data_IF_243408069480
#
_entry.id   IF_243408069480
#
_cell.length_a   1.000
_cell.length_b   1.000
_cell.length_c   1.000
_cell.angle_alpha   90.00
_cell.angle_beta   90.00
_cell.angle_gamma   90.00
#
_symmetry.space_group_name_H-M   'P 1'
#
loop_
_entity.id
_entity.type
_entity.pdbx_description
1 polymer ?
#
# COMPACT_ATOMS: atom_id res chain seq x y z
N UNK A 1 9.08 -12.09 -6.59
CA UNK A 1 9.03 -11.15 -7.88
C UNK A 1 10.54 -10.07 -8.05
N UNK A 2 10.05 -8.86 -6.82
CA UNK A 2 10.96 -8.09 -6.48
C UNK A 2 12.01 -7.98 -6.13
N UNK A 3 11.96 -9.78 -5.26
CA UNK A 3 13.53 -9.89 -4.31
C UNK A 3 14.96 -10.34 -5.89
N UNK A 4 14.43 -11.19 -6.75
CA UNK A 4 14.92 -11.72 -8.40
C UNK A 4 15.24 -10.80 -8.80
N UNK A 5 14.39 -9.13 -8.83
CA UNK A 5 15.08 -7.96 -9.77
C UNK A 5 16.32 -7.05 -9.06
N UNK A 6 15.95 -7.16 -7.58
CA UNK A 6 16.81 -6.37 -6.85
C UNK A 6 18.29 -7.12 -6.58
N UNK A 7 17.91 -8.40 -6.75
CA UNK A 7 19.29 -9.51 -6.37
C UNK A 7 19.99 -9.89 -5.17
N UNK A 8 20.82 -9.99 -5.00
CA UNK A 8 21.40 -10.90 -3.48
C UNK A 8 21.83 -9.77 -3.09
N UNK A 9 22.43 -8.02 -2.88
CA UNK A 9 22.48 -7.45 -2.48
C UNK A 9 21.53 -6.78 -1.42
N UNK A 10 20.37 -7.63 -1.45
CA UNK A 10 18.83 -6.57 -0.99
C UNK A 10 18.30 -7.74 -0.17
N UNK A 11 17.29 -7.66 0.80
CA UNK A 11 16.90 -8.74 1.41
C UNK A 11 15.53 -7.98 1.37
N UNK A 12 14.27 -8.79 0.82
CA UNK A 12 13.30 -8.69 0.52
C UNK A 12 12.06 -9.21 2.04
N UNK A 13 11.90 -8.40 2.53
CA UNK A 13 10.56 -8.64 3.73
C UNK A 13 9.28 -9.10 3.04
N UNK A 14 8.71 -9.90 3.28
CA UNK A 14 7.06 -9.40 2.93
C UNK A 14 6.16 -9.80 3.81
N UNK A 15 5.72 -8.72 4.01
CA UNK A 15 4.84 -8.22 5.16
C UNK A 15 3.00 -8.16 4.48
N UNK A 16 3.10 -8.78 3.25
CA UNK A 16 1.86 -8.40 3.12
C UNK A 16 0.60 -9.55 3.33
N UNK A 17 -0.55 -8.82 3.17
CA UNK A 17 -1.68 -9.78 4.19
C UNK A 17 -2.67 -9.07 3.65
N UNK A 18 -3.72 -10.75 3.10
CA UNK A 18 -4.89 -10.05 2.78
C UNK A 18 -6.04 -9.77 3.56
N UNK A 19 -6.50 -8.28 3.20
CA UNK A 19 -7.61 -7.17 3.46
C UNK A 19 -7.42 -6.62 4.34
N UNK A 20 -5.75 -6.04 4.57
CA UNK A 20 -5.17 -5.29 5.13
C UNK A 20 -5.40 -3.90 4.62
N UNK A 21 -6.11 -3.47 5.70
CA UNK A 21 -6.42 -1.36 5.92
C UNK A 21 -5.49 -0.99 5.86
N UNK A 22 -5.78 0.53 5.82
CA UNK A 22 -4.33 1.72 6.79
C UNK A 22 -4.72 1.41 8.03
N UNK A 23 -6.01 1.98 9.06
CA UNK A 23 -5.96 2.01 10.17
C UNK A 23 -7.39 2.02 10.88
N UNK A 24 -8.28 1.01 9.67
CA UNK A 24 -9.71 0.75 10.29
C UNK A 24 -9.51 -0.91 10.40
N UNK A 25 -10.17 -1.43 11.49
CA UNK A 25 -10.34 -2.41 12.29
C UNK A 25 -11.49 -2.89 11.01
N UNK A 26 -11.08 -4.66 11.20
CA UNK A 26 -12.13 -5.28 10.14
C UNK A 26 -13.07 -5.94 11.44
N UNK A 27 -14.21 -6.24 11.15
CA UNK A 27 -15.03 -7.55 12.28
C UNK A 27 -14.63 -8.98 11.96
N UNK A 28 -14.63 -9.37 10.16
CA UNK A 28 -14.43 -10.25 10.21
C UNK A 28 -13.05 -9.97 8.63
N UNK A 29 -12.52 -10.76 8.61
CA UNK A 29 -11.06 -11.30 8.97
C UNK A 29 -10.58 -10.23 10.40
N UNK A 30 -10.25 -10.28 11.46
CA UNK A 30 -9.86 -9.80 12.25
C UNK A 30 -8.24 -9.62 12.48
N UNK A 31 -7.46 -8.78 12.52
CA UNK A 31 -6.10 -8.70 12.68
C UNK A 31 -5.26 -7.76 11.08
N UNK A 32 -6.59 -7.29 10.81
CA UNK A 32 -6.16 -6.64 8.89
C UNK A 32 -5.71 -4.70 9.56
N UNK A 33 -5.97 -4.41 10.50
CA UNK A 33 -5.63 -3.29 10.69
C UNK A 33 -3.85 -2.61 10.67
N UNK A 34 -3.41 -2.14 9.61
CA UNK A 34 -2.11 -1.98 9.34
C UNK A 34 -1.33 -1.09 10.70
N UNK A 35 -1.85 0.07 11.28
CA UNK A 35 -1.63 0.46 12.04
C UNK A 35 -1.39 -0.12 13.78
N UNK A 36 -1.93 -1.07 13.54
CA UNK A 36 -2.20 -2.13 14.63
C UNK A 36 -1.07 -3.31 14.75
N UNK A 37 -0.61 -3.58 13.43
CA UNK A 37 0.17 -4.65 12.98
C UNK A 37 1.68 -4.28 12.82
N UNK A 38 1.82 -2.76 12.46
CA UNK A 38 3.11 -1.81 11.71
C UNK A 38 4.07 -1.46 12.67
N UNK A 39 3.64 -1.64 14.21
CA UNK A 39 4.94 -1.22 15.47
C UNK A 39 5.67 -2.50 15.95
N UNK A 40 4.83 -3.82 15.94
CA UNK A 40 5.70 -5.01 16.59
C UNK A 40 6.31 -5.65 14.66
N UNK A 41 5.78 -5.45 13.70
CA UNK A 41 6.56 -5.36 12.63
C UNK A 41 7.94 -4.76 12.25
N UNK A 42 7.66 -3.53 12.48
CA UNK A 42 9.10 -2.97 12.26
C UNK A 42 10.18 -3.24 13.19
N UNK A 43 10.31 -3.42 14.61
CA UNK A 43 10.89 -3.74 15.51
C UNK A 43 11.15 -5.16 15.24
N UNK A 44 10.34 -6.06 14.75
CA UNK A 44 11.00 -7.60 14.91
C UNK A 44 12.06 -7.73 13.62
N UNK A 45 11.61 -6.63 12.62
CA UNK A 45 12.80 -6.87 11.32
C UNK A 45 13.36 -5.58 11.23
N UNK A 46 14.33 -4.58 12.40
CA UNK A 46 14.87 -4.20 12.54
C UNK A 46 16.56 -4.64 12.32
N UNK A 47 17.31 -3.79 11.59
CA UNK A 47 17.28 -2.72 11.03
C UNK A 47 16.65 -2.43 10.00
N UNK A 48 16.03 -1.82 9.43
CA UNK A 48 15.44 -1.67 8.38
C UNK A 48 15.64 -0.38 6.87
N UNK A 49 16.39 -0.37 5.90
CA UNK A 49 16.84 0.86 4.88
C UNK A 49 15.80 1.22 4.67
N UNK A 50 14.21 0.61 3.83
CA UNK A 50 13.05 0.91 3.54
C UNK A 50 11.68 0.51 3.99
N UNK A 51 10.57 1.20 4.13
CA UNK A 51 9.63 0.39 4.19
C UNK A 51 8.33 1.15 3.13
N UNK A 52 8.07 0.15 2.35
CA UNK A 52 7.10 0.31 1.11
C UNK A 52 5.82 -0.12 1.37
N UNK A 53 4.89 1.16 1.43
CA UNK A 53 3.11 1.00 1.61
C UNK A 53 2.70 0.96 0.42
N UNK A 54 1.65 -0.08 -0.16
CA UNK A 54 1.26 -0.36 -1.11
C UNK A 54 -0.21 -0.95 -0.42
N UNK A 55 -0.67 0.24 0.14
CA UNK A 55 -2.32 -0.06 0.85
C UNK A 55 -3.11 1.10 0.62
N UNK A 56 -4.46 1.08 0.61
CA UNK A 56 -5.85 1.97 0.79
C UNK A 56 -6.44 1.51 -0.18
N UNK A 57 -6.61 0.12 -0.85
CA UNK A 57 -7.43 -0.48 -1.95
C UNK A 57 -8.62 -0.84 -0.51
N UNK A 58 -8.48 -1.69 -0.12
CA UNK A 58 -9.16 -2.28 1.20
C UNK A 58 -9.65 -1.32 1.61
N UNK A 59 -9.42 -0.36 2.10
CA UNK A 59 -10.56 0.71 2.84
C UNK A 59 -11.45 1.53 2.11
N UNK A 60 -10.96 1.38 0.48
CA UNK A 60 -12.56 1.85 -0.53
C UNK A 60 -13.41 0.99 -0.20
N UNK A 61 -13.54 -0.04 0.36
CA UNK A 61 -14.88 -1.16 0.49
C UNK A 61 -16.22 -0.21 1.07
N UNK A 62 -17.16 -0.52 0.59
CA UNK A 62 -18.35 0.08 1.13
C UNK A 62 -18.76 -0.04 2.02
N UNK A 63 -18.53 -0.86 2.80
CA UNK A 63 -18.87 -1.31 4.20
C UNK A 63 -17.93 -0.43 5.47
N UNK A 64 -16.88 0.09 5.17
CA UNK A 64 -16.02 0.72 6.02
C UNK A 64 -16.07 2.51 5.65
N UNK A 65 -17.05 2.71 4.93
CA UNK A 65 -17.78 3.97 4.57
C UNK A 65 -16.79 5.31 4.89
N UNK A 66 -15.54 4.92 4.23
CA UNK A 66 -14.51 6.09 4.47
C UNK A 66 -14.90 6.84 3.13
N UNK A 67 -13.95 7.96 3.31
CA UNK A 67 -13.70 8.88 1.94
C UNK A 67 -12.45 9.09 1.26
N UNK A 68 -11.81 9.60 0.65
CA UNK A 68 -10.41 9.31 0.24
C UNK A 68 -9.36 10.40 1.10
N UNK A 69 -9.93 11.04 1.90
CA UNK A 69 -9.26 11.80 2.62
C UNK A 69 -9.04 10.94 3.72
N UNK A 70 -10.20 10.38 4.57
CA UNK A 70 -10.11 9.31 5.74
C UNK A 70 -8.84 8.85 5.58
N UNK A 71 -9.23 8.02 3.81
CA UNK A 71 -8.10 6.68 3.93
C UNK A 71 -6.53 7.50 3.52
N UNK A 72 -6.42 8.85 3.30
CA UNK A 72 -5.07 9.25 3.35
C UNK A 72 -4.55 9.84 4.76
N UNK A 73 -5.89 9.94 5.36
CA UNK A 73 -5.21 10.20 6.78
C UNK A 73 -4.65 9.03 7.51
N UNK A 74 -5.30 8.05 7.49
CA UNK A 74 -5.27 6.63 7.70
C UNK A 74 -3.47 6.48 7.39
N UNK A 75 -2.75 6.54 5.82
CA UNK A 75 -1.84 6.66 5.62
C UNK A 75 -0.69 7.17 6.19
N UNK A 76 -1.69 8.46 6.26
CA UNK A 76 -0.46 9.53 7.35
C UNK A 76 0.01 8.86 8.46
N UNK A 77 -0.90 8.17 9.11
CA UNK A 77 -0.52 7.98 10.48
C UNK A 77 0.78 6.81 10.41
N UNK A 78 0.55 5.88 9.76
CA UNK A 78 1.45 4.78 8.84
C UNK A 78 2.82 5.25 8.76
N UNK A 79 2.86 6.26 7.73
CA UNK A 79 4.35 7.13 7.50
C UNK A 79 4.62 7.74 8.81
N UNK A 80 3.85 8.25 10.01
CA UNK A 80 4.41 8.71 11.00
C UNK A 80 4.97 8.12 12.08
N UNK A 81 4.18 6.74 11.92
CA UNK A 81 4.80 5.66 12.93
C UNK A 81 6.25 5.17 12.77
N UNK A 82 6.41 4.87 10.99
CA UNK A 82 7.69 4.82 10.33
C UNK A 82 8.51 5.62 10.97
N UNK A 83 8.58 7.34 10.55
CA UNK A 83 9.26 8.51 10.68
C UNK A 83 9.35 8.54 12.29
N UNK A 84 8.73 8.13 12.66
CA UNK A 84 9.27 8.48 14.89
C UNK A 84 9.48 7.17 14.93
N UNK A 85 10.19 5.98 14.60
CA UNK A 85 10.89 5.26 14.40
C UNK A 85 12.48 5.44 14.74
N UNK A 86 13.03 4.31 15.12
CA UNK A 86 14.49 4.54 15.24
C UNK A 86 14.94 3.14 14.50
N UNK A 87 14.35 2.39 13.99
CA UNK A 87 14.31 1.33 13.27
C UNK A 87 14.85 0.91 12.00
N UNK A 88 15.56 2.36 11.66
CA UNK A 88 16.59 2.47 10.46
C UNK A 88 17.88 1.51 10.30
N UNK A 89 18.76 2.42 9.41
CA UNK A 89 20.38 1.68 9.72
C UNK A 89 20.65 2.68 10.82
N UNK A 90 21.68 1.36 11.49
CA UNK A 90 22.32 1.86 13.11
C UNK A 90 21.54 1.57 14.27
N UNK A 91 20.32 1.67 13.89
CA UNK A 91 19.47 2.01 14.78
C UNK A 91 19.38 2.99 15.33
N UNK A 92 19.34 4.51 14.65
CA UNK A 92 19.74 5.71 15.29
C UNK A 92 18.68 6.92 14.58
N UNK A 93 18.15 6.36 13.38
CA UNK A 93 16.95 7.06 12.68
C UNK A 93 15.86 6.09 11.71
N UNK A 94 15.10 6.94 11.42
CA UNK A 94 13.91 6.10 10.70
C UNK A 94 14.51 5.12 9.93
N UNK A 95 13.97 4.37 8.74
CA UNK A 95 13.83 3.70 7.70
C UNK A 95 13.06 4.93 6.69
N UNK A 96 13.67 4.93 5.27
CA UNK A 96 13.24 5.66 4.22
C UNK A 96 11.60 4.86 4.03
N UNK A 97 10.81 5.61 3.38
CA UNK A 97 9.46 5.47 3.14
C UNK A 97 9.27 5.89 1.71
N UNK A 98 8.79 4.50 1.23
CA UNK A 98 8.25 4.18 -0.29
C UNK A 98 6.49 4.12 -0.31
N UNK A 99 5.86 5.08 -0.52
CA UNK A 99 4.59 5.18 -0.90
C UNK A 99 3.85 4.93 -2.11
N UNK A 100 3.15 4.00 -2.17
CA UNK A 100 2.88 3.72 -3.68
C UNK A 100 1.22 4.19 -3.96
N UNK A 101 0.80 4.82 -4.97
CA UNK A 101 -0.33 5.13 -5.87
C UNK A 101 -1.58 3.99 -4.96
N UNK A 102 -2.56 4.05 -5.03
CA UNK A 102 -3.47 3.00 -4.93
C UNK A 102 -3.82 2.26 -6.22
N UNK A 103 -4.22 1.15 -6.35
CA UNK A 103 -4.73 0.72 -7.61
C UNK A 103 -5.98 0.87 -7.97
N UNK A 104 -6.33 1.66 -8.99
CA UNK A 104 -8.03 1.88 -9.62
C UNK A 104 -8.64 0.76 -9.66
N UNK A 105 -9.65 0.33 -9.14
CA UNK A 105 -10.42 -0.81 -9.67
C UNK A 105 -11.55 -0.76 -11.11
N UNK A 106 -11.37 -1.47 -11.86
CA UNK A 106 -12.39 -1.73 -12.78
C UNK A 106 -13.83 -1.76 -12.97
N UNK A 107 -14.86 -1.44 -13.40
CA UNK A 107 -16.38 -1.19 -13.57
C UNK A 107 -16.77 -2.53 -13.02
N UNK A 108 -16.28 -3.50 -13.40
CA UNK A 108 -16.79 -4.66 -12.97
C UNK A 108 -16.95 -4.93 -11.48
N UNK A 109 -15.64 -4.59 -10.69
CA UNK A 109 -15.59 -4.81 -9.65
C UNK A 109 -16.68 -3.83 -8.86
N UNK A 110 -17.44 -3.06 -8.68
CA UNK A 110 -18.37 -2.60 -8.40
C UNK A 110 -19.82 -3.16 -8.95
N UNK A 111 -19.63 -4.34 -9.40
CA UNK A 111 -20.75 -5.27 -9.99
C UNK A 111 -21.15 -6.48 -8.75
N UNK A 112 -19.83 -6.49 -8.10
CA UNK A 112 -19.51 -8.33 -7.13
C UNK A 112 -20.39 -8.04 -5.94
N UNK A 113 -21.28 -8.45 -5.11
CA UNK A 113 -21.52 -8.94 -4.13
C UNK A 113 -20.95 -9.95 -2.96
N UNK A 114 -20.87 -9.43 -1.79
CA UNK A 114 -20.32 -10.50 -0.88
C UNK A 114 -21.43 -11.44 -0.62
N UNK A 115 -21.01 -12.42 -0.07
CA UNK A 115 -22.20 -13.38 0.83
C UNK A 115 -24.06 -12.87 1.10
N UNK A 116 -23.74 -11.25 1.81
CA UNK A 116 -25.22 -11.02 2.15
C UNK A 116 -25.66 -10.05 0.99
N UNK A 117 -25.14 -9.96 -0.08
CA UNK A 117 -26.03 -9.17 -1.34
C UNK A 117 -25.42 -7.88 -1.24
N UNK A 118 -24.30 -7.23 -0.43
CA UNK A 118 -23.82 -5.86 -0.58
C UNK A 118 -22.84 -5.89 -1.58
N UNK A 119 -22.90 -4.83 -2.39
CA UNK A 119 -21.46 -4.25 -3.53
C UNK A 119 -20.69 -3.69 -2.88
N UNK A 120 -19.76 -4.50 -2.16
CA UNK A 120 -18.37 -4.26 -1.39
C UNK A 120 -17.51 -3.27 -1.85
N UNK A 121 -17.59 -3.31 -3.59
CA UNK A 121 -16.82 -2.13 -3.98
C UNK A 121 -17.54 -0.54 -4.76
N UNK A 122 -18.61 -0.44 -4.63
CA UNK A 122 -19.67 0.52 -4.92
C UNK A 122 -19.33 1.95 -4.74
N UNK A 123 -18.55 2.65 -5.62
CA UNK A 123 -18.21 4.48 -5.44
C UNK A 123 -16.53 4.01 -5.39
N UNK A 124 -16.18 2.68 -5.32
CA UNK A 124 -14.45 2.78 -4.72
C UNK A 124 -13.65 3.31 -5.91
N UNK A 125 -13.98 2.94 -7.53
CA UNK A 125 -13.20 3.48 -8.30
C UNK A 125 -12.96 4.90 -7.89
N UNK A 126 -14.04 5.81 -8.28
CA UNK A 126 -14.10 7.13 -8.10
C UNK A 126 -13.22 7.81 -6.58
N UNK A 127 -13.30 7.20 -5.68
CA UNK A 127 -12.24 7.20 -4.41
C UNK A 127 -11.34 6.65 -4.37
N UNK A 128 -10.57 5.41 -5.47
CA UNK A 128 -8.94 5.46 -5.02
C UNK A 128 -8.76 5.82 -6.44
N UNK A 129 -9.47 6.50 -7.28
CA UNK A 129 -8.44 7.88 -8.55
C UNK A 129 -8.64 9.01 -7.63
N UNK A 130 -9.21 9.67 -7.10
CA UNK A 130 -8.70 10.44 -6.07
C UNK A 130 -8.17 10.26 -4.88
N UNK A 131 -7.77 9.55 -4.57
CA UNK A 131 -6.56 8.60 -3.55
C UNK A 131 -5.26 8.96 -3.91
N UNK A 132 -5.16 8.77 -5.33
CA UNK A 132 -3.93 8.67 -5.95
C UNK A 132 -2.87 10.24 -6.14
N UNK A 133 -4.14 10.82 -6.11
CA UNK A 133 -4.05 12.19 -6.22
C UNK A 133 -3.07 12.83 -4.65
N UNK A 134 -3.78 12.68 -3.31
CA UNK A 134 -4.02 12.64 -2.36
C UNK A 134 -2.76 12.01 -1.60
N UNK A 135 -2.25 11.06 -2.03
CA UNK A 135 -1.02 10.12 -1.54
C UNK A 135 0.12 10.84 -2.38
N UNK A 136 0.14 11.66 -3.52
CA UNK A 136 0.85 12.61 -3.88
C UNK A 136 1.38 13.52 -3.51
N UNK A 137 0.42 14.18 -2.38
CA UNK A 137 -0.25 15.53 -2.02
C UNK A 137 0.90 14.70 -0.64
N UNK A 138 0.36 13.62 0.19
CA UNK A 138 0.54 13.09 1.41
C UNK A 138 2.50 13.09 1.40
N UNK A 139 2.63 12.50 0.46
CA UNK A 139 4.12 11.98 0.16
C UNK A 139 4.89 13.44 0.34
N UNK A 140 4.62 14.59 -0.17
CA UNK A 140 5.13 15.82 -1.05
C UNK A 140 4.83 16.83 1.04
N UNK A 141 3.68 16.36 1.41
CA UNK A 141 3.78 16.54 3.02
C UNK A 141 4.84 16.06 3.76
N UNK A 142 4.86 14.38 3.83
CA UNK A 142 5.73 13.84 4.70
C UNK A 142 7.26 13.77 4.15
N UNK A 143 7.53 14.44 3.28
CA UNK A 143 8.96 14.26 2.97
C UNK A 143 9.34 12.74 2.38
N UNK A 144 8.72 12.12 2.20
CA UNK A 144 8.91 10.54 1.77
C UNK A 144 8.56 10.21 -0.16
N UNK A 145 9.50 9.14 -0.56
CA UNK A 145 9.37 9.13 -1.58
C UNK A 145 7.86 8.51 -2.30
N UNK A 146 8.07 9.01 -3.66
CA UNK A 146 6.16 8.63 -4.18
C UNK A 146 6.90 7.75 -5.53
N UNK A 147 5.77 6.59 -5.87
CA UNK A 147 5.39 6.06 -6.89
C UNK A 147 4.16 5.86 -7.38
N UNK A 148 3.97 6.97 -8.41
CA UNK A 148 2.32 6.42 -9.02
C UNK A 148 2.30 5.18 -10.02
N UNK A 149 1.42 4.27 -9.64
CA UNK A 149 1.68 3.17 -10.05
C UNK A 149 0.04 3.22 -11.76
N UNK A 150 -0.88 4.58 -10.92
CA UNK A 150 -1.78 4.05 -11.55
C UNK A 150 -2.01 4.13 -13.12
N UNK A 151 -0.87 5.23 -13.58
CA UNK A 151 -0.85 4.92 -15.43
C UNK A 151 -0.33 3.73 -15.92
N UNK A 152 0.34 3.02 -14.75
CA UNK A 152 1.05 1.99 -15.39
C UNK A 152 0.58 0.61 -15.08
N UNK A 153 0.07 0.43 -14.19
CA UNK A 153 -0.34 -0.80 -13.60
C UNK A 153 -2.28 -0.62 -13.51
N UNK A 154 -2.74 -2.19 -14.29
CA UNK A 154 -4.36 -2.06 -14.61
C UNK A 154 -4.70 -3.31 -13.61
N UNK A 155 -5.66 -3.19 -12.76
CA UNK A 155 -6.22 -4.15 -12.23
C UNK A 155 -6.78 -5.22 -13.15
N UNK A 156 -6.86 -6.62 -12.80
CA UNK A 156 -6.92 -7.45 -13.52
C UNK A 156 -8.51 -7.61 -14.03
N UNK A 157 -9.06 -8.31 -15.28
CA UNK A 157 -10.43 -8.01 -15.87
C UNK A 157 -11.18 -9.23 -15.12
N UNK A 158 -10.27 -10.08 -14.54
CA UNK A 158 -11.27 -11.05 -13.80
C UNK A 158 -11.97 -10.36 -12.93
N UNK A 159 -11.26 -10.14 -11.81
CA UNK A 159 -12.43 -9.45 -10.75
C UNK A 159 -12.43 -8.00 -10.56
N UNK A 160 -11.29 -6.69 -11.69
CA UNK A 160 -11.60 -5.58 -11.58
C UNK A 160 -10.68 -4.78 -10.20
N UNK A 161 -10.35 -6.16 -9.49
CA UNK A 161 -9.61 -5.32 -8.11
C UNK A 161 -7.90 -5.73 -7.88
N UNK A 162 -7.81 -7.09 -8.21
CA UNK A 162 -6.95 -7.64 -7.91
C UNK A 162 -5.56 -7.55 -9.34
N UNK A 163 -4.47 -7.56 -8.95
CA UNK A 163 -3.73 -7.64 -10.19
C UNK A 163 -2.91 -9.13 -10.68
N UNK A 164 -3.23 -9.14 -12.37
CA UNK A 164 -2.46 -10.61 -12.81
C UNK A 164 -1.59 -10.54 -12.72
N UNK A 165 -0.68 -11.76 -13.13
CA UNK A 165 0.49 -12.37 -13.66
C UNK A 165 1.42 -11.17 -14.19
N UNK A 166 1.19 -10.69 -15.03
CA UNK A 166 1.82 -9.46 -16.48
C UNK A 166 1.64 -8.24 -15.00
N UNK A 167 0.94 -7.51 -14.96
CA UNK A 167 0.41 -6.41 -14.24
C UNK A 167 1.45 -6.92 -12.41
N UNK A 168 1.45 -7.54 -12.04
CA UNK A 168 2.58 -7.99 -10.79
C UNK A 168 3.88 -7.98 -10.98
N UNK A 169 4.09 -8.47 -12.54
CA UNK A 169 5.91 -8.70 -13.24
C UNK A 169 6.03 -6.89 -13.36
N UNK A 170 4.87 -6.19 -13.81
CA UNK A 170 5.37 -4.63 -14.19
C UNK A 170 5.25 -3.72 -13.22
N UNK A 171 4.32 -4.07 -11.85
CA UNK A 171 4.43 -3.55 -10.63
C UNK A 171 5.76 -3.45 -9.83
N UNK A 172 6.75 -5.23 -9.99
CA UNK A 172 7.44 -5.51 -9.72
C UNK A 172 9.25 -4.74 -10.22
N UNK A 173 8.91 -4.55 -11.29
CA UNK A 173 10.11 -3.92 -12.14
C UNK A 173 9.39 -2.18 -11.62
N UNK A 174 8.65 -1.71 -11.75
CA UNK A 174 8.68 -0.40 -11.45
C UNK A 174 9.14 0.12 -9.90
N UNK A 175 8.65 -0.88 -8.53
CA UNK A 175 9.22 -0.90 -7.60
C UNK A 175 10.69 -1.03 -7.08
N UNK A 176 11.18 -2.38 -8.32
CA UNK A 176 12.47 -2.21 -8.08
C UNK A 176 13.62 -1.01 -8.52
N UNK A 177 13.37 -0.65 -9.57
CA UNK A 177 13.27 0.45 -10.13
C UNK A 177 13.57 1.62 -9.45
N UNK A 178 12.59 2.11 -8.60
CA UNK A 178 12.39 3.38 -7.36
C UNK A 178 13.42 2.68 -6.49
N UNK A 179 13.09 1.84 -6.01
CA UNK A 179 14.58 0.93 -5.12
C UNK A 179 15.51 1.30 -4.80
N UNK A 180 15.83 1.24 -5.80
CA UNK A 180 17.40 1.43 -6.63
C UNK A 180 17.87 2.86 -6.43
N UNK A 181 17.01 3.22 -6.99
CA UNK A 181 17.47 4.93 -7.23
C UNK A 181 16.78 5.71 -5.95
N UNK A 182 16.41 4.91 -4.71
CA UNK A 182 16.30 5.84 -3.58
C UNK A 182 17.32 5.33 -2.56
N UNK A 183 18.19 4.13 -2.67
CA UNK A 183 19.44 3.70 -1.89
C UNK A 183 20.91 3.80 -2.76
N UNK A 184 20.74 4.45 -3.77
CA UNK A 184 21.22 5.11 -4.74
C UNK A 184 22.45 3.79 -4.94
N UNK A 185 21.83 2.76 -5.52
CA UNK A 185 22.70 1.38 -5.96
C UNK A 185 22.64 1.39 -7.43
#
# INVERSE_FOLDING_TARGET
MLQKLLGTSFYVIEEGLNSRTTNIDYQAPPDRNGKNYLPPCLYSHAPLDLVVFALGGNDGKTYFNRSAEEIRDGMAELIDIVQGSKYGPDLNKAPEVLLTSSLIPLPIAETFKDENGVLFMKGAIHKLEKLVGLYEELAKEKKCHYLDMSRDIQSSEIDGVHLDLQSHAKFSRLVSKKIKQIVNY
#
